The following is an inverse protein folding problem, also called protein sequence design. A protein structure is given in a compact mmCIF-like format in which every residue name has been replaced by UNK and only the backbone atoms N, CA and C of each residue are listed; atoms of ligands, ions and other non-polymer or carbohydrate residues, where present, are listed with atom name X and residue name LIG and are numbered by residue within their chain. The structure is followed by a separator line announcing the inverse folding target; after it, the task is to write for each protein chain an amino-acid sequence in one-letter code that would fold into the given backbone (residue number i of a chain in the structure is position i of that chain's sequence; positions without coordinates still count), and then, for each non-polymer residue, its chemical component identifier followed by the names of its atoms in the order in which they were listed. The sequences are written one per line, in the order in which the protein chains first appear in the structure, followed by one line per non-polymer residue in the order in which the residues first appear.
data_IF_508847188686
#
_entry.id   IF_508847188686
#
_cell.length_a   1.000
_cell.length_b   1.000
_cell.length_c   1.000
_cell.angle_alpha   90.00
_cell.angle_beta   90.00
_cell.angle_gamma   90.00
#
_symmetry.space_group_name_H-M   'P 1'
#
loop_
_entity.id
_entity.type
_entity.pdbx_description
1 polymer ?
#
# COMPACT_ATOMS: atom_id res chain seq x y z
N UNK A 1 -3.71 -3.93 -9.09
CA UNK A 1 -2.23 -3.55 -9.20
C UNK A 1 -1.99 -3.25 -10.84
N UNK A 2 -1.56 -2.28 -10.60
CA UNK A 2 -1.06 -1.67 -11.43
C UNK A 2 0.35 -2.41 -12.77
N UNK A 3 0.07 -2.74 -13.57
CA UNK A 3 1.37 -2.80 -14.48
C UNK A 3 3.09 -2.51 -13.81
N UNK A 4 3.00 -1.21 -13.65
CA UNK A 4 3.83 -0.45 -13.17
C UNK A 4 4.90 -1.17 -11.79
N UNK A 5 3.70 -1.63 -11.11
CA UNK A 5 4.71 -3.08 -10.10
C UNK A 5 5.28 -3.72 -10.27
N UNK A 6 5.33 -3.99 -11.49
CA UNK A 6 6.07 -5.27 -12.56
C UNK A 6 7.49 -4.99 -12.76
N UNK A 7 8.01 -3.52 -12.89
CA UNK A 7 9.34 -2.93 -12.63
C UNK A 7 10.39 -3.35 -11.81
N UNK A 8 11.10 -3.99 -12.01
CA UNK A 8 12.18 -4.45 -11.23
C UNK A 8 13.69 -3.69 -11.46
N UNK A 9 13.16 -2.52 -10.75
CA UNK A 9 14.47 -1.07 -10.30
C UNK A 9 14.75 -1.42 -8.99
N UNK A 10 14.72 -2.34 -8.18
CA UNK A 10 15.31 -2.75 -7.10
C UNK A 10 16.17 -3.42 -7.24
N UNK A 11 17.18 -3.69 -7.76
CA UNK A 11 18.52 -4.17 -7.28
C UNK A 11 18.04 -5.28 -7.93
N UNK A 12 17.07 -5.69 -9.12
CA UNK A 12 16.51 -6.80 -9.60
C UNK A 12 15.62 -7.32 -9.19
N UNK A 13 14.68 -6.96 -8.17
CA UNK A 13 13.32 -7.04 -7.49
C UNK A 13 12.24 -6.24 -7.86
N UNK A 14 11.06 -7.37 -8.67
CA UNK A 14 10.39 -5.72 -9.09
C UNK A 14 9.67 -5.28 -7.46
N UNK A 15 9.12 -3.98 -7.73
CA UNK A 15 8.39 -3.46 -7.02
C UNK A 15 7.16 -4.09 -5.87
N UNK A 16 6.07 -5.24 -6.96
CA UNK A 16 5.41 -6.00 -6.75
C UNK A 16 6.20 -7.09 -5.06
N UNK A 17 7.27 -7.21 -5.36
CA UNK A 17 7.83 -8.50 -4.64
C UNK A 17 8.61 -7.84 -3.49
N UNK A 18 8.95 -6.97 -3.38
CA UNK A 18 9.13 -5.96 -2.71
C UNK A 18 7.89 -5.36 -1.48
N UNK A 19 7.00 -4.81 -1.89
CA UNK A 19 5.61 -5.08 -1.32
C UNK A 19 5.65 -5.77 -0.50
N UNK A 20 5.32 -7.21 -1.78
CA UNK A 20 5.13 -8.52 -0.75
C UNK A 20 5.79 -8.59 0.46
N UNK A 21 7.15 -8.37 0.63
CA UNK A 21 8.09 -9.04 1.28
C UNK A 21 7.45 -7.92 2.59
N UNK A 22 7.83 -6.51 2.12
CA UNK A 22 7.13 -5.13 3.08
C UNK A 22 5.96 -5.93 3.92
N UNK A 23 4.67 -6.30 3.79
CA UNK A 23 3.54 -6.88 3.89
C UNK A 23 3.72 -8.05 4.53
N UNK A 24 4.21 -8.73 4.86
CA UNK A 24 4.62 -10.34 5.04
C UNK A 24 5.41 -9.75 6.51
N UNK A 25 6.82 -8.90 6.36
CA UNK A 25 7.34 -8.44 7.66
C UNK A 25 6.54 -7.71 8.66
N UNK A 26 5.60 -6.96 7.95
CA UNK A 26 4.31 -5.92 9.22
C UNK A 26 3.34 -7.39 9.61
N UNK A 27 3.16 -8.50 8.53
CA UNK A 27 2.10 -9.53 9.45
C UNK A 27 2.80 -10.06 10.55
N UNK A 28 4.15 -10.51 10.33
CA UNK A 28 4.80 -11.15 11.40
C UNK A 28 5.31 -10.58 12.62
N UNK A 29 4.56 -8.84 12.62
CA UNK A 29 4.70 -8.33 14.03
C UNK A 29 3.50 -8.07 14.27
N UNK A 30 2.39 -8.43 14.01
CA UNK A 30 0.99 -8.07 14.33
C UNK A 30 1.14 -9.53 15.87
N UNK A 31 0.02 -9.17 16.89
CA UNK A 31 -0.05 -9.79 17.88
C UNK A 31 -1.07 -9.19 18.60
N UNK A 32 -2.57 -9.58 18.01
CA UNK A 32 -3.72 -9.75 17.89
C UNK A 32 -4.24 -8.06 17.46
N UNK A 33 -3.95 -7.90 16.32
CA UNK A 33 -4.24 -6.69 15.64
C UNK A 33 -5.27 -7.60 14.57
N UNK A 34 -6.24 -7.24 13.64
CA UNK A 34 -6.92 -7.55 12.79
C UNK A 34 -6.09 -6.81 11.21
N UNK A 35 -5.89 -7.60 10.36
CA UNK A 35 -5.21 -7.36 9.01
C UNK A 35 -6.62 -7.44 7.87
N UNK A 36 -6.31 -6.50 6.93
CA UNK A 36 -7.58 -7.03 6.04
C UNK A 36 -6.82 -6.46 4.89
N UNK A 37 -6.45 -7.23 3.67
CA UNK A 37 -5.56 -6.88 2.53
C UNK A 37 -6.44 -5.94 1.31
N UNK A 38 -6.47 -5.26 0.12
CA UNK A 38 -7.17 -4.51 -0.62
C UNK A 38 -6.05 -4.34 -1.95
N UNK A 39 -6.83 -5.20 -2.60
CA UNK A 39 -5.66 -4.92 -3.83
C UNK A 39 -6.48 -4.02 -5.03
N UNK A 40 -5.72 -3.17 -5.62
CA UNK A 40 -5.86 -1.86 -6.64
C UNK A 40 -4.99 -1.53 -7.69
N UNK A 41 -6.36 -1.17 -8.87
CA UNK A 41 -5.56 -0.17 -9.70
C UNK A 41 -6.41 0.29 -10.73
N UNK A 42 -6.54 0.41 -11.95
CA UNK A 42 -7.79 1.24 -11.92
C UNK A 42 -9.59 0.57 -11.75
N UNK A 43 -9.74 -0.26 -10.88
CA UNK A 43 -10.41 -0.61 -9.93
C UNK A 43 -10.01 -0.83 -8.65
N UNK A 44 -10.79 -1.34 -7.50
CA UNK A 44 -10.25 -1.71 -6.55
C UNK A 44 -11.41 -3.12 -6.03
N UNK A 45 -10.33 -4.35 -5.18
CA UNK A 45 -11.20 -5.25 -4.71
C UNK A 45 -10.78 -5.71 -3.56
N UNK A 46 -11.63 -6.14 -2.18
CA UNK A 46 -11.26 -6.77 -1.42
C UNK A 46 -10.36 -8.40 -1.43
N UNK A 47 -9.35 -8.19 -1.11
CA UNK A 47 -8.27 -9.55 -1.55
C UNK A 47 -8.94 -10.63 -0.12
N UNK A 48 -8.57 -9.76 0.76
CA UNK A 48 -8.79 -10.14 2.36
C UNK A 48 -9.59 -9.36 3.30
N UNK A 49 -10.37 -9.91 3.70
CA UNK A 49 -11.80 -9.43 4.85
C UNK A 49 -10.84 -9.41 6.10
N UNK A 50 -11.18 -8.15 6.60
CA UNK A 50 -10.49 -8.05 8.02
C UNK A 50 -10.46 -9.77 8.65
N UNK A 51 -9.35 -10.16 9.09
CA UNK A 51 -9.24 -11.29 10.02
C UNK A 51 -8.03 -11.56 11.12
N UNK A 52 -7.94 -12.20 11.99
CA UNK A 52 -6.75 -12.29 12.69
C UNK A 52 -5.34 -13.18 12.51
N UNK A 53 -6.18 -14.06 11.55
CA UNK A 53 -5.80 -15.30 10.77
C UNK A 53 -4.21 -15.09 9.68
N UNK A 54 -2.79 -14.82 10.77
CA UNK A 54 -1.53 -14.57 9.80
C UNK A 54 -1.67 -15.23 8.59
N UNK A 55 -1.40 -16.11 9.27
CA UNK A 55 -1.17 -17.32 8.02
C UNK A 55 -1.86 -17.37 6.62
N UNK A 56 -3.59 -17.10 6.43
CA UNK A 56 -3.74 -17.15 5.78
C UNK A 56 -3.93 -15.26 5.13
N UNK A 57 -3.33 -14.30 5.92
CA UNK A 57 -2.86 -13.24 5.16
C UNK A 57 -1.88 -13.39 4.57
N UNK A 58 -0.39 -14.40 5.05
CA UNK A 58 0.80 -14.71 4.69
C UNK A 58 0.37 -15.24 3.06
N UNK A 59 -0.71 -15.96 3.27
CA UNK A 59 -0.74 -16.96 1.74
C UNK A 59 -1.63 -15.76 0.80
N UNK A 60 -2.57 -15.03 1.25
CA UNK A 60 -2.64 -14.29 0.16
C UNK A 60 -2.12 -13.45 -0.10
N UNK A 61 -1.17 -12.59 0.54
CA UNK A 61 -0.15 -11.86 0.37
C UNK A 61 0.96 -12.89 -1.10
N UNK A 62 1.58 -13.74 -0.53
CA UNK A 62 2.23 -13.81 -1.87
C UNK A 62 1.49 -14.37 -3.04
N UNK A 63 0.01 -14.66 -2.89
CA UNK A 63 -0.52 -15.28 -4.28
C UNK A 63 -0.65 -13.98 -5.17
N UNK A 64 -0.71 -12.47 -4.07
CA UNK A 64 -0.99 -11.02 -5.28
C UNK A 64 -0.51 -11.15 -6.38
N UNK A 65 -0.84 -10.88 -7.64
CA UNK A 65 -0.42 -10.93 -9.28
C UNK A 65 -1.04 -9.30 -9.59
N UNK A 66 -0.39 -8.92 -10.22
CA UNK A 66 -1.15 -7.76 -11.17
C UNK A 66 -2.01 -8.19 -12.41
N UNK A 67 -2.20 -9.03 -12.53
CA UNK A 67 -3.19 -9.52 -13.54
C UNK A 67 -4.37 -9.90 -12.69
N UNK A 68 -4.73 -9.73 -11.12
CA UNK A 68 -5.84 -9.87 -10.45
C UNK A 68 -6.83 -8.56 -10.67
N UNK A 69 -6.24 -7.51 -11.65
CA UNK A 69 -7.31 -6.17 -11.98
C UNK A 69 -7.41 -6.25 -13.17
N UNK A 70 -7.54 -5.91 -14.06
CA UNK A 70 -8.17 -6.14 -16.09
C UNK A 70 -7.85 -4.71 -15.93
N UNK A 71 -8.28 -3.70 -15.04
CA UNK A 71 -8.58 -2.24 -15.67
C UNK A 71 -7.44 -1.97 -15.26
N UNK A 72 -6.73 -1.33 -15.51
CA UNK A 72 -4.90 -1.11 -15.08
C UNK A 72 -5.14 0.70 -15.39
N UNK A 73 -4.45 1.23 -14.66
CA UNK A 73 -4.83 2.72 -14.19
C UNK A 73 -4.39 2.30 -12.58
N UNK A 74 -4.71 3.45 -11.86
CA UNK A 74 -4.38 3.75 -10.19
C UNK A 74 -5.39 4.78 -9.73
N UNK A 75 -6.58 3.91 -9.51
CA UNK A 75 -7.91 4.49 -8.80
C UNK A 75 -7.84 5.01 -6.77
N UNK A 76 -7.07 5.65 -6.40
CA UNK A 76 -7.06 5.82 -5.22
C UNK A 76 -8.16 5.88 -4.39
N UNK A 77 -8.96 6.89 -4.43
CA UNK A 77 -10.57 7.59 -4.36
C UNK A 77 -11.06 5.46 -3.97
N UNK A 78 -10.95 4.85 -5.11
CA UNK A 78 -11.99 3.88 -4.94
C UNK A 78 -10.83 2.44 -4.06
N UNK A 79 -9.98 2.56 -4.38
CA UNK A 79 -9.18 1.70 -2.79
C UNK A 79 -9.45 2.36 -1.82
N UNK A 80 -9.02 4.02 -1.19
CA UNK A 80 -9.69 4.32 -0.03
C UNK A 80 -10.95 3.92 0.61
N UNK A 81 -12.19 4.12 -0.75
CA UNK A 81 -13.42 3.86 -0.03
C UNK A 81 -13.66 2.31 0.27
N UNK A 82 -13.09 1.24 -0.27
CA UNK A 82 -13.18 0.34 -0.50
C UNK A 82 -12.28 -0.55 0.90
N UNK A 83 -11.10 0.11 1.44
CA UNK A 83 -10.33 -0.18 2.59
C UNK A 83 -11.34 0.36 3.87
N UNK A 84 -12.29 1.94 3.75
CA UNK A 84 -12.93 1.87 4.94
C UNK A 84 -14.15 1.14 4.89
N UNK A 85 -14.82 0.43 4.19
CA UNK A 85 -15.83 -0.35 3.80
C UNK A 85 -15.59 -1.31 5.01
N UNK A 86 -14.44 -2.05 4.48
CA UNK A 86 -13.46 -3.09 5.27
C UNK A 86 -13.65 -3.11 6.68
N UNK A 87 -13.59 -2.28 7.23
CA UNK A 87 -13.56 -1.64 8.79
C UNK A 87 -14.78 -2.32 9.66
N UNK A 88 -14.05 -2.57 11.33
CA UNK A 88 -15.53 -2.63 11.60
C UNK A 88 -15.97 -1.97 12.43
N UNK A 89 -17.67 -1.85 12.39
CA UNK A 89 -18.46 -0.64 12.83
C UNK A 89 -18.12 -0.66 14.61
N UNK A 90 -17.08 -0.73 15.15
CA UNK A 90 -16.43 -0.23 16.76
C UNK A 90 -15.73 0.60 16.90
N UNK A 91 -15.36 0.73 17.52
CA UNK A 91 -14.44 2.29 18.63
C UNK A 91 -13.12 1.78 18.56
N UNK A 92 -12.80 0.39 18.01
CA UNK A 92 -11.43 -0.13 17.90
C UNK A 92 -10.59 1.10 17.16
N UNK A 93 -9.38 1.25 17.04
CA UNK A 93 -8.78 1.93 16.21
C UNK A 93 -8.05 2.01 15.03
N UNK A 94 -8.37 2.25 13.49
CA UNK A 94 -8.32 2.10 12.17
C UNK A 94 -7.17 2.61 11.36
N UNK A 95 -5.96 2.02 10.99
CA UNK A 95 -5.14 2.33 10.11
C UNK A 95 -4.95 1.66 8.65
N UNK A 96 -4.97 2.64 7.47
CA UNK A 96 -4.43 2.23 6.32
C UNK A 96 -3.29 2.43 6.20
N UNK A 97 -2.46 1.39 5.13
CA UNK A 97 -1.30 1.14 4.82
C UNK A 97 -1.28 1.17 3.62
N UNK A 98 -0.90 2.02 2.96
CA UNK A 98 -0.94 1.46 1.58
C UNK A 98 0.60 1.74 0.98
N UNK A 99 0.82 0.95 0.19
CA UNK A 99 2.03 0.14 -0.82
C UNK A 99 1.70 0.46 -2.24
N UNK A 100 2.57 1.60 -2.58
CA UNK A 100 2.36 2.36 -4.09
C UNK A 100 3.47 2.40 -4.65
N UNK A 101 3.81 2.83 -5.85
CA UNK A 101 4.62 3.48 -6.85
C UNK A 101 4.52 4.86 -6.92
N UNK A 102 3.35 5.30 -6.56
CA UNK A 102 2.73 6.48 -6.85
C UNK A 102 2.47 6.62 -7.83
N UNK A 103 2.33 6.50 -9.24
CA UNK A 103 2.17 6.23 -10.65
C UNK A 103 0.72 6.96 -10.12
N UNK A 104 0.10 8.10 -10.37
CA UNK A 104 -1.08 8.16 -9.87
C UNK A 104 -1.25 9.57 -11.32
N UNK A 105 -2.34 9.68 -12.23
CA UNK A 105 -2.15 10.56 -13.14
C UNK A 105 -3.26 11.82 -12.64
N UNK A 106 -4.56 11.55 -11.70
CA UNK A 106 -5.56 11.96 -11.35
C UNK A 106 -5.59 12.41 -9.94
N UNK A 107 -5.11 13.96 -10.22
CA UNK A 107 -4.74 14.63 -8.35
C UNK A 107 -6.53 15.17 -7.95
N UNK A 108 -7.59 13.85 -7.81
CA UNK A 108 -8.65 14.57 -7.87
C UNK A 108 -8.65 14.50 -6.03
N UNK A 109 -9.83 15.76 -6.08
CA UNK A 109 -10.61 15.79 -4.66
C UNK A 109 -11.63 14.56 -4.29
N UNK A 110 -11.49 14.41 -3.02
CA UNK A 110 -12.54 13.18 -2.80
C UNK A 110 -13.08 13.59 -1.43
N UNK A 111 -14.62 13.41 -1.03
CA UNK A 111 -15.32 13.64 0.73
C UNK A 111 -14.40 12.13 1.31
N UNK A 112 -13.91 11.32 0.85
CA UNK A 112 -13.38 10.24 1.61
C UNK A 112 -12.14 10.37 2.58
N UNK A 113 -11.20 11.75 1.70
CA UNK A 113 -10.27 12.10 2.35
C UNK A 113 -10.77 13.20 3.90
N UNK A 114 -11.75 13.55 3.58
CA UNK A 114 -12.52 14.50 5.08
C UNK A 114 -12.85 13.38 6.11
N UNK A 115 -13.70 11.94 5.18
CA UNK A 115 -14.30 11.07 6.19
C UNK A 115 -12.69 10.68 7.29
N UNK A 116 -12.19 10.09 6.16
CA UNK A 116 -10.40 9.68 7.16
C UNK A 116 -10.33 10.16 8.03
N UNK A 117 -10.06 11.75 7.56
CA UNK A 117 -9.81 12.87 9.13
C UNK A 117 -10.50 12.42 10.20
N UNK A 118 -11.76 12.95 9.68
CA UNK A 118 -12.98 12.70 10.60
C UNK A 118 -13.10 11.84 11.75
N UNK A 119 -13.02 10.36 11.17
CA UNK A 119 -13.05 9.24 11.67
C UNK A 119 -11.69 9.12 12.68
N UNK A 120 -10.63 9.62 12.29
CA UNK A 120 -9.17 9.85 12.87
C UNK A 120 -8.22 8.29 12.81
N UNK A 121 -8.71 7.54 11.53
CA UNK A 121 -8.40 6.97 10.86
C UNK A 121 -6.31 7.65 10.25
N UNK A 122 -5.50 6.31 11.05
CA UNK A 122 -4.04 6.91 10.52
C UNK A 122 -4.35 6.00 9.21
N UNK A 123 -3.39 6.95 8.41
CA UNK A 123 -2.61 6.64 7.20
C UNK A 123 -1.39 6.60 7.32
N UNK A 124 -0.49 5.40 6.78
CA UNK A 124 0.64 5.43 6.48
C UNK A 124 0.69 4.99 4.73
N UNK A 125 1.32 5.87 3.76
CA UNK A 125 1.88 5.44 2.73
C UNK A 125 3.08 5.07 2.57
N UNK A 126 3.68 3.86 2.04
CA UNK A 126 5.12 3.29 1.73
C UNK A 126 4.83 3.20 0.08
N UNK A 127 6.12 4.40 -0.37
CA UNK A 127 6.50 4.64 -2.03
C UNK A 127 7.34 3.72 -2.06
N UNK A 128 7.61 2.99 -3.36
CA UNK A 128 8.46 1.80 -3.95
C UNK A 128 8.89 2.11 -4.85
N UNK A 129 10.00 2.51 -4.74
CA UNK A 129 10.45 2.30 -6.59
C UNK A 129 12.00 3.56 -6.65
N UNK A 130 13.15 3.20 -7.34
CA UNK A 130 13.68 3.67 -7.56
C UNK A 130 13.60 5.12 -8.47
N UNK A 131 13.95 6.16 -7.83
CA UNK A 131 14.54 7.34 -8.93
C UNK A 131 14.44 7.36 -10.52
N UNK A 132 14.99 6.28 -10.60
CA UNK A 132 14.70 5.98 -12.57
C UNK A 132 13.96 5.30 -12.87
N UNK A 133 13.36 4.98 -12.08
CA UNK A 133 12.18 4.00 -12.76
C UNK A 133 12.78 2.45 -13.77
N UNK A 134 12.11 2.38 -14.73
CA UNK A 134 12.79 1.37 -15.15
C UNK A 134 11.39 0.92 -16.94
N UNK A 135 11.58 -0.07 -17.57
CA UNK A 135 10.67 -0.61 -18.26
C UNK A 135 9.57 -2.03 -17.93
N UNK A 136 8.21 -1.81 -18.36
CA UNK A 136 7.36 -2.57 -17.48
C UNK A 136 7.58 -4.04 -18.28
N UNK A 137 8.14 -4.47 -17.87
CA UNK A 137 8.43 -6.49 -18.51
C UNK A 137 6.43 -6.75 -19.32
N UNK A 138 6.48 -7.46 -20.30
CA UNK A 138 5.77 -8.04 -20.67
C UNK A 138 4.86 -9.00 -20.11
N UNK A 139 5.78 -10.30 -19.81
CA UNK A 139 5.37 -11.30 -18.82
C UNK A 139 6.23 -11.22 -17.45
N UNK A 140 5.32 -11.06 -16.34
CA UNK A 140 6.07 -10.42 -15.01
C UNK A 140 6.61 -11.26 -14.40
N UNK A 141 6.88 -13.01 -14.67
CA UNK A 141 7.25 -14.39 -14.19
C UNK A 141 8.22 -14.56 -14.86
N UNK A 142 8.73 -13.80 -16.21
CA UNK A 142 9.97 -14.64 -16.65
C UNK A 142 10.67 -13.25 -16.55
N UNK A 143 12.05 -13.21 -15.58
CA UNK A 143 12.60 -12.27 -15.42
C UNK A 143 13.33 -11.68 -16.97
N UNK A 144 13.56 -13.03 -17.94
CA UNK A 144 14.12 -12.42 -19.54
C UNK A 144 13.27 -12.07 -20.10
N UNK A 145 11.73 -11.85 -19.82
CA UNK A 145 10.55 -11.06 -20.69
C UNK A 145 11.18 -10.01 -21.61
N UNK A 146 10.54 -9.84 -22.79
CA UNK A 146 10.34 -8.45 -23.55
C UNK A 146 9.66 -7.35 -22.84
N UNK A 147 10.05 -6.15 -22.77
CA UNK A 147 9.62 -4.95 -22.40
C UNK A 147 8.09 -4.65 -23.03
N UNK A 148 6.93 -4.41 -22.38
CA UNK A 148 6.06 -3.45 -22.73
C UNK A 148 6.23 -2.74 -23.82
N UNK A 149 5.50 -2.75 -25.18
CA UNK A 149 5.82 -1.37 -25.97
C UNK A 149 3.95 -0.93 -26.11
N UNK A 150 4.18 0.52 -26.39
CA UNK A 150 3.28 1.39 -26.29
C UNK A 150 2.71 0.85 -27.88
N UNK A 151 1.61 1.25 -28.47
CA UNK A 151 1.04 1.74 -29.90
C UNK A 151 1.50 2.12 -30.85
N UNK A 152 2.72 2.88 -30.65
CA UNK A 152 3.32 3.69 -31.59
C UNK A 152 5.51 2.28 -31.66
N UNK A 153 5.48 1.03 -31.20
CA UNK A 153 6.53 0.46 -30.70
C UNK A 153 7.44 0.93 -29.94
N UNK A 154 7.06 1.92 -28.95
CA UNK A 154 8.78 2.26 -27.92
C UNK A 154 8.09 1.50 -26.79
N UNK A 155 9.38 1.39 -26.11
CA UNK A 155 9.21 0.80 -24.53
C UNK A 155 8.38 1.65 -23.85
N UNK A 156 7.25 0.84 -23.13
CA UNK A 156 6.72 1.81 -22.09
C UNK A 156 7.39 1.54 -20.46
N UNK A 157 7.77 2.64 -20.00
CA UNK A 157 9.10 3.18 -18.88
C UNK A 157 7.81 3.31 -17.48
N UNK A 158 8.07 3.16 -15.96
CA UNK A 158 7.73 3.35 -15.71
C UNK A 158 8.51 4.10 -14.48
N UNK A 159 8.19 5.04 -13.85
CA UNK A 159 9.07 6.23 -12.97
C UNK A 159 7.82 6.61 -11.61
N UNK A 160 8.47 6.05 -9.98
CA UNK A 160 7.59 6.17 -9.24
C UNK A 160 7.32 7.67 -8.87
N UNK A 161 6.65 7.99 -8.79
CA UNK A 161 5.57 8.87 -7.82
C UNK A 161 6.23 9.44 -6.48
N UNK A 162 7.07 9.60 -5.78
CA UNK A 162 7.17 9.64 -4.10
C UNK A 162 6.62 11.17 -3.74
N UNK A 163 6.51 11.87 -4.74
CA UNK A 163 5.82 13.22 -4.14
C UNK A 163 4.67 12.93 -3.89
N UNK A 164 3.64 12.29 -5.07
CA UNK A 164 2.17 12.20 -4.96
C UNK A 164 1.86 11.14 -3.57
N UNK A 165 3.06 10.12 -3.08
CA UNK A 165 2.28 9.44 -1.93
C UNK A 165 2.78 10.45 -0.08
N UNK A 166 3.74 11.07 -0.94
CA UNK A 166 3.75 12.86 0.62
C UNK A 166 2.48 13.71 0.50
N UNK A 167 1.96 13.77 -0.76
CA UNK A 167 0.99 14.52 -0.90
C UNK A 167 -0.31 14.27 -0.40
N UNK A 168 -0.48 12.60 -0.44
CA UNK A 168 -1.63 11.92 -0.07
C UNK A 168 -1.46 11.65 1.46
N UNK A 169 -0.32 11.54 1.67
CA UNK A 169 0.00 11.35 3.63
C UNK A 169 -0.49 12.73 3.57
N UNK A 170 -0.07 13.51 3.87
CA UNK A 170 -0.08 14.92 4.18
C UNK A 170 -1.70 15.35 3.80
N UNK A 171 -2.45 14.91 2.93
CA UNK A 171 -4.09 15.13 2.88
C UNK A 171 -4.48 14.71 3.90
N UNK A 172 -4.59 13.32 4.36
CA UNK A 172 -4.90 12.03 4.73
C UNK A 172 -4.68 12.75 6.50
N UNK A 173 -3.77 13.65 7.07
CA UNK A 173 -2.84 13.62 7.87
C UNK A 173 -2.63 12.45 8.21
N UNK A 174 -1.10 11.71 7.75
CA UNK A 174 -0.80 10.32 7.69
C UNK A 174 1.08 11.31 7.69
N UNK A 175 1.68 9.59 7.45
CA UNK A 175 2.83 9.85 7.62
C UNK A 175 3.03 8.87 5.77
N UNK A 176 4.04 9.84 4.94
CA UNK A 176 4.75 8.96 3.94
C UNK A 176 6.30 8.50 4.21
N UNK A 177 6.35 6.92 3.83
CA UNK A 177 7.92 6.43 3.75
C UNK A 177 8.41 6.09 2.57
N UNK A 178 9.67 6.85 1.81
CA UNK A 178 9.90 6.11 0.66
C UNK A 178 10.73 5.08 0.58
N UNK A 179 11.00 4.36 -0.37
CA UNK A 179 12.38 3.50 -0.17
C UNK A 179 12.55 3.32 -1.25
N UNK A 180 13.88 2.86 -1.76
CA UNK A 180 14.39 2.53 -3.31
C UNK A 180 15.02 0.99 -2.73
N UNK A 181 14.90 0.78 -1.75
CA UNK A 181 15.58 -1.03 -1.13
C UNK A 181 14.32 -1.68 -1.54
N UNK A 182 15.73 -2.93 -1.99
CA UNK A 182 15.24 -4.14 -1.98
C UNK A 182 14.65 -4.89 -0.62
N UNK A 183 14.96 -4.84 0.50
CA UNK A 183 14.98 -4.79 1.28
C UNK A 183 14.98 -3.89 2.51
N UNK A 184 13.49 -3.29 2.63
CA UNK A 184 13.08 -1.90 3.38
C UNK A 184 13.46 -2.45 4.60
N UNK A 185 13.99 -1.73 4.89
CA UNK A 185 14.08 -1.77 6.87
C UNK A 185 12.48 -1.30 7.44
N UNK A 186 12.12 -2.85 7.62
CA UNK A 186 11.15 -2.90 8.67
C UNK A 186 11.26 -2.50 10.02
N UNK A 187 11.58 -2.46 10.59
CA UNK A 187 11.89 -1.81 12.23
C UNK A 187 11.74 -0.60 12.15
N UNK A 188 12.71 0.16 11.12
CA UNK A 188 12.45 1.54 10.91
C UNK A 188 10.99 1.98 10.13
N UNK A 189 10.35 0.82 9.65
CA UNK A 189 9.21 1.28 9.11
C UNK A 189 8.05 1.41 10.07
N UNK A 190 8.02 0.01 10.94
CA UNK A 190 7.63 0.30 12.29
C UNK A 190 7.66 1.16 13.44
N UNK A 191 8.65 1.63 13.64
CA UNK A 191 9.18 2.24 14.84
C UNK A 191 7.99 3.58 14.06
N UNK A 192 8.94 4.16 12.98
CA UNK A 192 7.72 5.51 12.06
C UNK A 192 6.50 5.49 12.11
N UNK A 193 5.77 4.06 12.44
CA UNK A 193 4.11 3.70 12.43
C UNK A 193 3.67 3.86 13.80
N UNK A 194 5.11 3.05 14.78
CA UNK A 194 4.48 3.49 16.34
C UNK A 194 4.53 4.31 16.89
N UNK A 195 5.77 5.11 16.33
CA UNK A 195 6.20 6.66 16.64
C UNK A 195 4.64 7.72 16.82
N UNK A 196 4.32 7.55 15.25
CA UNK A 196 2.85 8.55 14.96
C UNK A 196 1.67 7.81 15.52
N UNK A 197 1.91 6.62 16.03
CA UNK A 197 0.37 6.05 17.28
C UNK A 197 0.98 7.22 18.77
N UNK A 198 1.77 7.11 18.98
CA UNK A 198 1.99 6.95 19.96
C UNK A 198 1.88 9.15 20.77
N UNK A 199 1.70 10.32 19.10
CA UNK A 199 2.02 11.25 19.11
C UNK A 199 0.31 11.12 19.04
N UNK A 200 -0.40 10.98 18.31
CA UNK A 200 -1.64 10.81 18.16
C UNK A 200 -2.74 10.36 19.62
N UNK A 201 -2.07 9.41 20.36
CA UNK A 201 -2.75 8.95 21.87
C UNK A 201 -2.33 10.41 22.63
N UNK A 202 -1.05 11.16 22.95
CA UNK A 202 -0.29 11.68 24.01
C UNK A 202 -1.69 13.05 24.33
N UNK A 203 -2.85 13.01 23.23
CA UNK A 203 -3.81 14.16 22.59
C UNK A 203 -5.17 13.54 23.35
N UNK A 204 -5.44 12.05 24.00
CA UNK A 204 -6.14 11.77 24.14
C UNK A 204 -5.95 10.53 25.78
N UNK A 205 -6.49 11.81 26.70
CA UNK A 205 -6.16 11.47 28.45
C UNK A 205 -6.88 10.05 28.08
N UNK A 206 -6.84 8.59 28.22
CA UNK A 206 -7.24 7.39 27.98
C UNK A 206 -5.81 6.64 28.67
N UNK A 207 -6.03 5.64 29.42
CA UNK A 207 -5.18 4.85 29.67
C UNK A 207 -5.35 3.50 28.89
N UNK A 208 -4.27 3.51 28.05
CA UNK A 208 -4.06 2.53 26.90
C UNK A 208 -3.68 1.05 27.19
N UNK A 209 -5.05 0.25 27.39
CA UNK A 209 -5.06 -0.98 27.37
C UNK A 209 -4.66 -1.34 25.68
N UNK A 210 -3.37 -2.50 25.94
CA UNK A 210 -3.42 -2.48 24.72
C UNK A 210 -4.48 -2.59 23.57
N UNK A 211 -4.49 -1.78 22.92
CA UNK A 211 -5.29 -1.44 21.11
C UNK A 211 -5.14 -1.94 20.59
N UNK A 212 -6.56 -2.93 20.09
CA UNK A 212 -6.43 -3.95 18.77
C UNK A 212 -6.64 -3.20 17.44
N UNK A 213 -5.67 -3.03 16.85
CA UNK A 213 -5.62 -1.79 15.64
C UNK A 213 -6.40 -2.82 14.60
N UNK A 214 -6.94 -2.25 14.12
CA UNK A 214 -7.77 -2.92 12.35
C UNK A 214 -6.88 -2.24 11.52
N UNK A 215 -6.27 -3.19 10.20
CA UNK A 215 -5.34 -2.53 9.53
C UNK A 215 -6.45 -2.86 7.95
N UNK A 216 -5.98 -1.96 7.36
CA UNK A 216 -6.46 -2.15 5.96
C UNK A 216 -5.44 -1.71 5.24
N UNK A 217 -4.57 -3.30 4.43
CA UNK A 217 -3.53 -3.05 3.98
C UNK A 217 -3.68 -2.83 1.89
N UNK A 218 -3.18 -1.51 1.46
CA UNK A 218 -3.60 -1.54 -0.02
C UNK A 218 -1.86 -1.50 -0.91
N UNK A 219 -2.33 -2.46 -1.52
CA UNK A 219 -1.68 -2.60 -2.54
C UNK A 219 -1.99 -2.28 -4.06
N UNK A 220 -1.32 -1.63 -4.32
CA UNK A 220 -1.00 -0.90 -6.05
C UNK A 220 -0.96 -2.03 -7.24
#
# INVERSE_FOLDING_TARGET
ISNSMNVRDLQGQSRIEVAKRTIGGLINQLSGEKIGQCVFAGDAMVQLPLTSDYQTAQLFTEEIQSSYISNQGTNIIEALETSVLMFSKNNEPKCILMISDGEDHENQQSEIYNFIREQQIAFYGIGIGSSHGGPIPEDPKDPNSANKRDANGFTVNSAPNPNFIKDLANRLNGTAIITSEAYPDLDAILTEINHAKSTKSRNLDFEIKASIYEYAVLLA
#
